data_IF_313955349607
#
_entry.id   IF_313955349607
#
_cell.length_a   1.000
_cell.length_b   1.000
_cell.length_c   1.000
_cell.angle_alpha   90.00
_cell.angle_beta   90.00
_cell.angle_gamma   90.00
#
_symmetry.space_group_name_H-M   'P 1'
#
loop_
_entity.id
_entity.type
_entity.pdbx_description
1 polymer ?
#
# COMPACT_ATOMS: atom_id res chain seq x y z
N UNK A 1 9.99 11.60 8.14
CA UNK A 1 8.51 11.08 7.92
C UNK A 1 8.43 9.63 7.42
N UNK A 2 7.25 9.05 8.14
CA UNK A 2 6.55 7.82 6.98
C UNK A 2 5.84 8.11 6.34
N UNK A 3 5.78 7.57 5.19
CA UNK A 3 4.29 7.48 3.69
C UNK A 3 5.03 6.08 3.46
N UNK A 4 3.37 5.98 3.23
CA UNK A 4 3.39 4.25 2.76
C UNK A 4 2.25 4.51 0.80
N UNK A 5 2.18 5.69 0.78
CA UNK A 5 1.55 6.17 -1.00
C UNK A 5 1.78 7.57 -0.77
N UNK A 6 0.81 7.97 -1.71
CA UNK A 6 1.08 9.43 -2.57
C UNK A 6 -0.84 9.47 -2.33
N UNK A 7 -1.20 10.55 -1.59
CA UNK A 7 -2.12 11.70 -1.94
C UNK A 7 -3.07 10.03 -0.95
N UNK A 8 -3.90 10.16 -1.81
CA UNK A 8 -5.13 9.14 -1.02
C UNK A 8 -4.91 8.05 -0.84
N UNK A 9 -3.97 7.22 -1.32
CA UNK A 9 -3.16 6.61 -0.96
C UNK A 9 -2.51 6.46 0.61
N UNK A 10 -2.30 6.80 0.43
CA UNK A 10 -1.15 7.55 1.91
C UNK A 10 -2.76 7.56 3.29
N UNK A 11 -3.88 8.04 2.55
CA UNK A 11 -4.70 8.58 3.60
C UNK A 11 -5.42 7.18 3.63
N UNK A 12 -5.28 6.27 2.76
CA UNK A 12 -6.34 5.26 3.21
C UNK A 12 -5.19 4.27 3.72
N UNK A 13 -3.83 4.17 3.35
CA UNK A 13 -3.31 2.68 4.45
C UNK A 13 -2.92 3.31 5.86
N UNK A 14 -2.41 4.84 5.98
CA UNK A 14 -2.38 5.39 7.28
C UNK A 14 -3.33 6.21 7.53
N UNK A 15 -4.55 5.54 7.72
CA UNK A 15 -5.74 6.62 8.50
C UNK A 15 -5.63 6.58 9.87
N UNK A 16 -5.85 8.04 10.35
CA UNK A 16 -6.97 8.71 9.69
C UNK A 16 -5.77 9.86 9.20
N UNK A 17 -4.70 9.88 8.36
CA UNK A 17 -3.70 10.81 8.55
C UNK A 17 -4.24 11.71 6.77
N UNK A 18 -3.89 12.88 6.78
CA UNK A 18 -4.37 13.69 6.01
C UNK A 18 -3.44 14.23 5.05
N UNK A 19 -3.23 14.08 3.53
CA UNK A 19 -2.36 14.34 3.00
C UNK A 19 -1.82 15.49 2.60
N UNK A 20 -2.71 16.64 2.74
CA UNK A 20 -2.49 18.14 2.99
C UNK A 20 -1.96 18.49 4.30
N UNK A 21 -1.91 17.78 5.06
CA UNK A 21 -1.50 18.13 6.89
C UNK A 21 0.43 17.50 6.44
N UNK A 22 0.30 16.60 5.93
CA UNK A 22 1.72 15.89 5.65
C UNK A 22 2.63 17.09 4.81
N UNK A 23 2.13 17.51 3.79
CA UNK A 23 2.59 18.43 3.28
C UNK A 23 2.85 19.71 3.67
N UNK A 24 2.22 19.69 4.58
CA UNK A 24 2.20 21.39 4.90
C UNK A 24 3.56 21.06 6.34
N UNK A 25 3.47 19.96 6.79
CA UNK A 25 4.27 19.56 7.40
C UNK A 25 5.66 19.44 7.02
N UNK A 26 6.04 18.75 5.92
CA UNK A 26 7.00 18.50 5.04
C UNK A 26 7.95 20.07 4.83
N UNK A 27 6.86 21.34 4.17
CA UNK A 27 6.98 22.63 3.81
C UNK A 27 7.87 23.59 5.38
N UNK A 28 6.68 23.19 6.18
CA UNK A 28 6.93 23.38 8.27
C UNK A 28 8.64 22.96 8.23
N UNK A 29 8.98 21.91 8.31
CA UNK A 29 10.17 21.20 8.33
C UNK A 29 11.59 21.55 7.39
N UNK A 30 11.02 21.59 6.08
CA UNK A 30 12.01 22.19 5.09
C UNK A 30 12.97 23.56 5.50
N UNK A 31 11.68 24.39 6.16
CA UNK A 31 12.47 25.73 6.62
C UNK A 31 13.02 26.08 7.75
N UNK A 32 13.45 24.93 7.98
CA UNK A 32 14.42 24.86 9.18
C UNK A 32 16.00 24.80 8.84
N UNK A 33 16.70 25.31 9.16
CA UNK A 33 18.37 25.95 9.09
C UNK A 33 19.24 23.73 9.01
N UNK A 34 18.31 23.43 10.08
CA UNK A 34 19.43 21.84 10.41
C UNK A 34 18.45 20.80 10.46
N UNK A 35 17.40 20.84 10.10
CA UNK A 35 16.12 19.75 9.96
C UNK A 35 16.42 18.72 8.50
N UNK A 36 17.01 17.82 8.79
CA UNK A 36 17.07 16.27 7.75
C UNK A 36 15.94 15.64 7.71
N UNK A 37 15.78 15.94 6.02
CA UNK A 37 14.10 14.56 6.28
C UNK A 37 14.35 13.75 5.54
N UNK A 38 13.64 12.44 6.30
CA UNK A 38 13.45 11.60 4.78
C UNK A 38 12.60 10.92 4.80
N UNK A 39 11.98 10.34 3.97
CA UNK A 39 10.49 9.59 3.80
C UNK A 39 11.19 8.22 4.47
N UNK A 40 10.46 7.48 5.27
CA UNK A 40 10.33 6.36 5.44
C UNK A 40 8.75 5.20 4.67
N UNK A 41 9.20 4.34 3.88
CA UNK A 41 8.01 3.53 3.75
C UNK A 41 8.15 2.16 3.46
N UNK A 42 7.00 1.86 4.01
CA UNK A 42 6.65 0.43 4.29
C UNK A 42 6.00 -0.37 3.68
N UNK A 43 7.20 -1.13 3.07
CA UNK A 43 6.88 -2.23 1.85
C UNK A 43 5.31 -2.96 2.15
N UNK A 44 4.43 -3.14 1.80
CA UNK A 44 3.15 -4.35 2.04
C UNK A 44 2.61 -4.37 0.35
N UNK A 45 1.59 -5.37 1.19
CA UNK A 45 0.66 -5.70 0.07
C UNK A 45 -0.29 -4.58 -0.47
N UNK A 46 -0.33 -3.67 -0.07
CA UNK A 46 -1.36 -2.43 0.11
C UNK A 46 -0.68 -1.82 -0.47
N UNK A 47 1.03 -1.43 -0.79
CA UNK A 47 1.26 -0.15 -2.02
C UNK A 47 2.56 -0.86 -2.20
N UNK A 48 2.83 -1.90 -3.15
CA UNK A 48 3.67 -2.46 -4.34
C UNK A 48 3.43 -1.55 -5.24
N UNK A 49 2.45 -0.84 -5.79
CA UNK A 49 2.29 0.27 -6.76
C UNK A 49 2.72 1.54 -6.74
N UNK A 50 2.66 1.38 -5.13
CA UNK A 50 2.29 3.38 -4.57
C UNK A 50 3.78 3.69 -4.67
N UNK A 51 4.99 3.05 -4.69
CA UNK A 51 6.30 3.26 -4.24
C UNK A 51 6.75 3.88 -5.56
N UNK A 52 6.53 3.65 -6.50
CA UNK A 52 7.39 4.94 -7.37
C UNK A 52 6.66 6.48 -7.58
N UNK A 53 5.60 6.46 -7.10
CA UNK A 53 5.02 7.73 -6.61
C UNK A 53 5.01 8.63 -5.37
N UNK A 54 5.86 7.45 -4.44
CA UNK A 54 5.83 8.29 -3.29
C UNK A 54 7.36 8.52 -3.57
N UNK A 55 8.03 7.56 -4.22
CA UNK A 55 9.47 7.86 -4.37
C UNK A 55 10.01 9.59 -5.25
N UNK A 56 8.99 10.18 -6.53
CA UNK A 56 9.07 11.22 -7.24
C UNK A 56 8.32 11.99 -6.74
N UNK A 57 7.50 11.80 -5.44
CA UNK A 57 7.01 12.55 -5.00
C UNK A 57 8.14 13.41 -3.61
N UNK A 58 8.98 12.11 -3.31
CA UNK A 58 9.89 12.73 -1.95
C UNK A 58 11.06 13.26 -3.15
N UNK A 59 11.50 12.90 -4.63
CA UNK A 59 12.67 13.58 -5.06
C UNK A 59 12.01 15.34 -5.89
N UNK A 60 11.19 14.98 -6.14
CA UNK A 60 10.13 16.73 -6.16
C UNK A 60 10.38 17.44 -4.83
N UNK A 61 10.58 17.25 -3.57
CA UNK A 61 10.62 17.59 -2.53
C UNK A 61 12.17 17.73 -2.02
N UNK A 62 13.05 17.02 -2.65
CA UNK A 62 14.77 17.12 -2.63
C UNK A 62 14.54 16.16 -1.00
N UNK A 63 13.62 15.33 -1.01
CA UNK A 63 13.88 14.88 0.02
C UNK A 63 13.71 12.83 0.13
N UNK A 64 15.41 12.45 0.18
CA UNK A 64 15.62 10.83 -0.10
C UNK A 64 13.83 10.13 0.59
N UNK A 65 14.03 8.86 0.00
CA UNK A 65 13.42 7.96 0.56
C UNK A 65 14.17 6.39 1.02
N UNK A 66 13.84 5.96 2.42
CA UNK A 66 14.08 4.38 2.67
C UNK A 66 13.19 4.00 2.60
N UNK A 67 13.53 2.04 2.54
CA UNK A 67 12.38 1.41 2.59
C UNK A 67 12.42 0.24 4.15
N UNK A 68 11.39 -0.02 4.81
CA UNK A 68 11.40 -1.51 5.43
C UNK A 68 10.20 -2.29 4.73
N UNK A 69 10.09 -3.29 5.20
CA UNK A 69 9.03 -4.72 4.45
C UNK A 69 8.30 -4.95 5.28
N UNK A 70 7.04 -5.39 5.08
CA UNK A 70 6.12 -5.94 6.46
C UNK A 70 6.34 -7.44 6.44
N UNK A 71 6.61 -7.67 7.51
CA UNK A 71 7.12 -9.69 7.71
C UNK A 71 5.72 -9.69 8.39
N UNK A 72 5.07 -9.39 9.53
CA UNK A 72 4.26 -9.38 10.72
C UNK A 72 2.96 -7.94 10.27
N UNK A 73 1.26 -8.31 10.61
CA UNK A 73 1.38 -9.30 10.39
C UNK A 73 1.30 -10.18 8.75
N UNK A 74 1.02 -11.49 8.62
CA UNK A 74 1.88 -11.95 7.38
C UNK A 74 0.50 -11.65 6.04
N UNK A 75 -0.64 -11.52 6.78
CA UNK A 75 -1.32 -10.80 5.49
C UNK A 75 -1.25 -9.75 4.50
N UNK A 76 -0.27 -8.91 5.04
CA UNK A 76 -0.06 -7.46 4.48
C UNK A 76 1.32 -7.66 4.19
N UNK A 77 1.72 -8.62 4.41
CA UNK A 77 3.15 -8.72 3.56
C UNK A 77 2.86 -8.76 2.23
N UNK A 78 4.03 -8.47 1.09
CA UNK A 78 4.33 -8.48 -0.43
C UNK A 78 4.10 -9.85 -0.51
N UNK A 79 4.91 -10.56 -0.15
CA UNK A 79 4.63 -12.06 -0.60
C UNK A 79 3.54 -12.83 -0.17
N UNK A 80 2.59 -12.34 -0.22
CA UNK A 80 1.16 -12.72 -0.42
C UNK A 80 0.41 -12.19 -1.73
N UNK A 81 1.03 -11.74 -2.26
CA UNK A 81 0.54 -10.84 -4.03
C UNK A 81 1.03 -12.23 -4.97
N UNK A 82 -0.27 -12.04 -5.41
CA UNK A 82 -0.16 -12.77 -6.58
C UNK A 82 1.83 -12.85 -7.55
N UNK A 83 1.87 -13.42 -8.06
CA UNK A 83 3.81 -13.41 -8.57
C UNK A 83 3.46 -12.48 -10.27
N UNK A 84 2.64 -12.41 -10.70
CA UNK A 84 2.58 -11.63 -11.69
C UNK A 84 2.09 -9.81 -11.43
N UNK A 85 1.45 -10.00 -10.14
CA UNK A 85 1.28 -8.83 -9.43
C UNK A 85 2.56 -8.17 -8.65
N UNK A 86 3.43 -9.17 -8.48
CA UNK A 86 4.69 -8.88 -7.84
C UNK A 86 6.00 -8.32 -9.07
N UNK A 87 5.72 -9.08 -10.12
CA UNK A 87 6.47 -8.86 -11.49
C UNK A 87 5.86 -7.22 -12.40
N UNK A 88 5.04 -7.20 -12.28
CA UNK A 88 4.06 -5.80 -13.04
C UNK A 88 5.06 -4.36 -11.82
N UNK A 89 4.62 -4.35 -10.78
CA UNK A 89 4.95 -3.64 -9.90
C UNK A 89 6.33 -3.76 -9.84
N UNK A 90 7.00 -4.33 -10.16
CA UNK A 90 8.66 -4.51 -10.70
C UNK A 90 8.81 -4.13 -11.44
N UNK A 91 8.46 -4.23 -12.80
CA UNK A 91 8.70 -3.58 -14.18
C UNK A 91 8.19 -1.91 -13.92
N UNK A 92 7.45 -1.72 -13.16
CA UNK A 92 7.00 0.07 -13.59
C UNK A 92 7.87 0.23 -12.24
N UNK A 93 8.91 0.19 -11.59
CA UNK A 93 9.78 0.70 -10.44
C UNK A 93 11.54 1.06 -11.67
N UNK A 94 11.61 -0.26 -12.49
CA UNK A 94 12.58 -0.28 -13.33
C UNK A 94 12.01 0.78 -14.27
N UNK A 95 11.01 0.63 -14.70
CA UNK A 95 10.68 1.66 -15.62
C UNK A 95 11.21 3.24 -15.30
N UNK A 96 10.75 3.58 -13.91
CA UNK A 96 10.67 4.68 -13.43
C UNK A 96 11.85 5.09 -12.78
N UNK A 97 13.00 3.72 -12.24
CA UNK A 97 13.42 4.48 -11.36
C UNK A 97 15.11 5.88 -12.16
N UNK A 98 15.24 5.60 -13.44
CA UNK A 98 16.10 6.51 -13.64
C UNK A 98 15.28 8.34 -13.76
N UNK A 99 14.32 7.95 -13.86
CA UNK A 99 13.56 9.78 -13.65
C UNK A 99 13.43 10.28 -12.59
N UNK A 100 14.12 9.66 -11.49
CA UNK A 100 14.47 10.07 -10.40
C UNK A 100 16.28 11.09 -10.25
N UNK A 101 16.07 11.73 -9.73
CA UNK A 101 17.42 12.85 -9.85
C UNK A 101 17.79 12.64 -7.98
N UNK A 102 17.49 11.71 -6.94
CA UNK A 102 17.85 11.48 -6.32
C UNK A 102 18.43 10.01 -6.18
N UNK A 103 20.14 10.18 -6.49
CA UNK A 103 20.56 8.88 -6.56
C UNK A 103 20.18 7.70 -5.15
N UNK A 104 20.34 8.42 -4.01
CA UNK A 104 19.89 7.49 -2.45
C UNK A 104 18.17 6.58 -2.91
N UNK A 105 17.38 7.60 -3.30
CA UNK A 105 16.16 7.13 -3.74
C UNK A 105 16.30 6.10 -4.95
N UNK A 106 17.10 6.17 -6.29
CA UNK A 106 17.13 5.06 -6.94
C UNK A 106 18.11 3.73 -6.82
N UNK A 107 19.05 4.24 -5.67
CA UNK A 107 19.11 2.71 -5.13
C UNK A 107 18.10 2.09 -4.20
N UNK A 108 17.27 2.34 -3.66
CA UNK A 108 16.25 2.02 -3.02
C UNK A 108 14.85 1.37 -3.43
N UNK A 109 14.47 1.95 -5.05
CA UNK A 109 13.76 1.48 -5.51
C UNK A 109 14.40 0.38 -6.54
N UNK A 110 15.37 0.51 -6.86
CA UNK A 110 16.42 -0.77 -7.08
C UNK A 110 16.12 -2.43 -6.60
N UNK A 111 16.31 -1.65 -5.38
CA UNK A 111 16.72 -2.93 -4.13
C UNK A 111 14.95 -3.23 -4.23
N UNK A 112 14.12 -2.72 -3.80
CA UNK A 112 12.90 -3.13 -3.92
C UNK A 112 12.19 -3.79 -5.45
N UNK A 113 12.55 -3.44 -6.46
CA UNK A 113 12.34 -4.39 -7.32
C UNK A 113 12.66 -5.41 -7.42
N UNK A 114 14.55 -5.95 -7.17
CA UNK A 114 15.03 -6.92 -6.75
C UNK A 114 13.99 -8.34 -5.71
N UNK A 115 13.53 -7.12 -4.72
CA UNK A 115 12.67 -7.89 -3.43
C UNK A 115 11.94 -8.19 -4.21
N UNK A 116 10.85 -7.79 -4.97
CA UNK A 116 9.72 -8.33 -5.38
C UNK A 116 9.57 -9.01 -5.97
N UNK A 117 11.27 -9.24 -7.11
CA UNK A 117 11.29 -9.92 -8.29
C UNK A 117 11.59 -11.61 -7.39
N UNK A 118 11.98 -11.20 -6.23
CA UNK A 118 12.55 -12.38 -5.52
C UNK A 118 11.63 -13.53 -4.90
N UNK A 119 10.71 -12.22 -4.45
CA UNK A 119 9.51 -13.34 -4.00
C UNK A 119 8.47 -13.52 -5.42
N UNK A 120 8.77 -13.33 -6.58
CA UNK A 120 7.79 -13.28 -7.50
C UNK A 120 8.25 -15.19 -8.10
N UNK A 121 9.94 -15.41 -8.36
CA UNK A 121 10.41 -16.43 -8.13
C UNK A 121 10.25 -17.59 -7.15
N UNK A 122 9.97 -17.34 -6.07
CA UNK A 122 9.74 -18.30 -5.34
C UNK A 122 8.45 -18.88 -5.88
N UNK A 123 9.11 -20.24 -5.92
CA UNK A 123 7.69 -21.48 -6.54
C UNK A 123 7.20 -21.96 -4.86
N UNK A 124 6.26 -21.14 -4.84
CA UNK A 124 4.96 -21.82 -3.53
C UNK A 124 3.43 -21.81 -3.96
N UNK A 125 2.97 -22.41 -3.64
CA UNK A 125 1.62 -22.44 -3.38
C UNK A 125 1.47 -20.89 -2.83
N UNK A 126 0.09 -20.36 -3.33
CA UNK A 126 -0.62 -19.31 -3.30
C UNK A 126 -2.06 -19.64 -1.58
N UNK A 127 -0.95 -18.74 -1.05
CA UNK A 127 -1.71 -18.89 0.46
C UNK A 127 -3.22 -18.46 0.73
N UNK A 128 -4.07 -19.43 0.11
CA UNK A 128 -5.42 -18.87 0.21
C UNK A 128 -6.00 -17.93 1.65
N UNK A 129 -5.83 -18.97 2.45
CA UNK A 129 -6.01 -18.68 4.21
C UNK A 129 -5.29 -16.63 4.24
N UNK A 130 -4.41 -16.58 3.98
CA UNK A 130 -3.35 -15.30 3.85
C UNK A 130 -4.10 -14.51 3.04
N UNK A 131 -4.43 -14.54 1.68
CA UNK A 131 -5.21 -13.87 1.09
C UNK A 131 -6.81 -13.57 1.24
N UNK A 132 -7.30 -14.58 1.78
CA UNK A 132 -8.61 -14.07 2.14
C UNK A 132 -8.53 -13.23 3.54
N UNK A 133 -7.63 -13.46 4.40
CA UNK A 133 -7.72 -12.25 5.58
C UNK A 133 -7.16 -11.10 5.23
N UNK A 134 -6.24 -10.99 3.79
CA UNK A 134 -6.42 -9.55 3.44
C UNK A 134 -7.49 -8.94 2.76
N UNK A 135 -8.01 -10.08 1.85
CA UNK A 135 -9.45 -9.36 1.59
C UNK A 135 -10.45 -8.50 2.64
N UNK A 136 -10.72 -9.69 3.88
CA UNK A 136 -11.31 -9.51 4.52
C UNK A 136 -10.84 -8.15 5.64
N UNK A 137 -9.55 -7.63 5.50
CA UNK A 137 -8.88 -6.75 6.49
C UNK A 137 -9.19 -5.46 5.80
N UNK A 138 -9.36 -5.57 4.37
CA UNK A 138 -9.35 -4.21 3.70
C UNK A 138 -10.83 -4.22 3.05
N UNK A 139 -12.03 -4.99 3.35
CA UNK A 139 -13.11 -4.75 3.11
C UNK A 139 -13.47 -4.39 4.64
N UNK A 140 -13.02 -4.59 5.75
CA UNK A 140 -13.23 -3.61 7.26
C UNK A 140 -13.08 -2.34 7.27
N UNK A 141 -11.81 -2.22 6.76
CA UNK A 141 -10.87 -0.80 6.70
C UNK A 141 -12.37 0.22 5.59
N UNK A 142 -12.24 -0.11 4.70
CA UNK A 142 -13.25 0.10 3.75
C UNK A 142 -14.80 0.76 4.36
N UNK A 143 -15.32 -0.23 5.13
CA UNK A 143 -16.62 -0.28 5.64
C UNK A 143 -16.52 0.42 7.04
N UNK A 144 -15.30 0.58 7.68
CA UNK A 144 -15.72 1.24 9.36
C UNK A 144 -14.75 2.58 8.74
N UNK A 145 -14.61 3.05 7.40
CA UNK A 145 -13.61 3.74 7.24
C UNK A 145 -14.63 4.96 6.33
N UNK A 146 -15.45 4.33 5.52
CA UNK A 146 -16.13 5.37 4.70
C UNK A 146 -15.43 5.49 3.30
N UNK A 147 -14.14 4.62 3.21
CA UNK A 147 -13.00 4.72 2.16
C UNK A 147 -13.80 3.17 0.97
N UNK A 148 -12.75 3.51 0.27
CA UNK A 148 -12.47 2.05 -0.81
C UNK A 148 -11.25 2.02 -1.07
N UNK A 149 -10.58 0.76 -1.14
CA UNK A 149 -9.39 -0.02 -1.75
C UNK A 149 -9.39 0.55 -3.08
N UNK A 150 -10.25 0.31 -4.14
CA UNK A 150 -10.68 0.33 -5.58
C UNK A 150 -10.42 2.27 -5.90
N UNK A 151 -11.09 2.78 -5.23
CA UNK A 151 -10.67 4.61 -5.55
C UNK A 151 -9.57 5.00 -4.96
N UNK A 152 -9.16 4.46 -4.05
CA UNK A 152 -7.98 4.63 -3.05
C UNK A 152 -6.65 4.14 -3.66
N UNK A 153 -6.54 2.62 -4.73
CA UNK A 153 -5.46 2.13 -4.66
C UNK A 153 -5.45 1.05 -6.15
N UNK A 154 -6.29 2.09 -6.91
CA UNK A 154 -6.77 1.15 -8.01
C UNK A 154 -5.67 0.87 -8.89
N UNK A 155 -4.58 0.90 -9.08
CA UNK A 155 -3.44 0.11 -9.99
C UNK A 155 -3.51 -1.71 -9.03
N UNK A 156 -3.24 -1.33 -7.68
CA UNK A 156 -3.49 -2.93 -7.08
C UNK A 156 -4.36 -3.40 -6.83
N UNK A 157 -5.74 -3.44 -6.80
CA UNK A 157 -7.09 -3.38 -7.35
C UNK A 157 -7.32 -4.30 -8.73
N UNK A 158 -6.77 -3.12 -9.79
CA UNK A 158 -6.75 -3.96 -11.21
C UNK A 158 -6.19 -4.97 -11.16
N UNK A 159 -4.46 -4.81 -11.00
CA UNK A 159 -3.83 -6.01 -10.94
C UNK A 159 -4.33 -7.61 -10.40
N UNK A 160 -4.80 -7.29 -9.35
CA UNK A 160 -5.62 -8.26 -8.41
C UNK A 160 -6.98 -8.91 -9.00
N UNK A 161 -7.12 -7.92 -9.28
CA UNK A 161 -8.68 -8.71 -10.99
C UNK A 161 -8.37 -9.59 -11.74
N UNK A 162 -7.20 -8.92 -12.58
CA UNK A 162 -6.55 -9.73 -13.68
C UNK A 162 -6.35 -11.27 -12.89
N UNK A 163 -5.36 -11.33 -11.88
CA UNK A 163 -5.32 -12.71 -11.45
C UNK A 163 -5.99 -13.33 -10.29
N UNK A 164 -6.81 -12.79 -9.42
CA UNK A 164 -7.90 -13.28 -8.37
C UNK A 164 -8.96 -13.42 -9.15
N UNK A 165 -9.75 -12.56 -10.08
CA UNK A 165 -10.92 -12.18 -10.37
C UNK A 165 -11.58 -11.37 -9.87
N UNK A 166 -13.30 -11.30 -10.10
CA UNK A 166 -13.33 -10.27 -9.31
C UNK A 166 -13.79 -9.88 -7.54
N UNK A 167 -13.26 -8.65 -7.33
CA UNK A 167 -13.10 -8.16 -5.83
C UNK A 167 -14.21 -9.03 -4.94
N UNK A 168 -14.07 -9.80 -4.03
CA UNK A 168 -14.55 -10.43 -3.18
C UNK A 168 -15.29 -9.62 -1.85
N UNK A 169 -16.36 -9.32 -1.50
CA UNK A 169 -16.93 -7.92 -0.60
C UNK A 169 -17.14 -8.86 0.79
N UNK A 170 -16.62 -10.01 1.24
CA UNK A 170 -16.02 -10.48 2.33
C UNK A 170 -15.60 -9.95 3.60
N UNK A 171 -16.48 -9.76 4.49
CA UNK A 171 -16.05 -9.07 6.03
C UNK A 171 -15.44 -9.96 6.82
N UNK A 172 -14.96 -9.69 7.83
CA UNK A 172 -14.35 -10.42 9.00
C UNK A 172 -15.45 -10.17 10.26
N UNK A 173 -15.60 -8.60 10.11
CA UNK A 173 -16.12 -8.15 11.23
C UNK A 173 -17.76 -7.15 11.20
N UNK A 174 -18.37 -8.25 11.48
CA UNK A 174 -19.82 -7.53 11.40
C UNK A 174 -19.85 -6.40 12.23
N UNK A 175 -20.51 -5.31 11.91
CA UNK A 175 -20.64 -3.93 12.68
C UNK A 175 -21.80 -3.98 13.28
N UNK A 176 -21.82 -3.75 14.83
CA UNK A 176 -23.33 -4.05 15.18
C UNK A 176 -24.51 -3.16 15.01
N UNK A 177 -24.56 -2.37 14.14
CA UNK A 177 -25.47 -1.58 13.02
C UNK A 177 -26.21 -2.54 12.09
N UNK A 178 -24.84 -3.67 11.73
CA UNK A 178 -25.59 -4.73 10.58
C UNK A 178 -25.89 -6.29 11.10
N UNK A 179 -26.26 -6.13 12.79
CA UNK A 179 -26.92 -7.12 13.35
C UNK A 179 -28.35 -7.38 13.02
N UNK A 180 -28.95 -7.26 12.23
CA UNK A 180 -30.52 -7.08 12.23
C UNK A 180 -30.51 -8.40 13.11
N UNK A 181 -32.33 -7.41 13.92
CA UNK A 181 -32.68 -8.16 14.69
C UNK A 181 -33.51 -8.82 14.30
N UNK A 182 -33.11 -10.13 14.45
CA UNK A 182 -35.12 -10.92 14.13
C UNK A 182 -35.69 -10.48 15.12
N UNK A 183 -36.45 -9.65 14.77
CA UNK A 183 -37.85 -9.38 15.43
C UNK A 183 -38.84 -10.45 15.07
N UNK A 184 -38.65 -11.80 15.46
CA UNK A 184 -39.38 -12.86 15.18
C UNK A 184 -40.96 -12.41 16.12
N UNK A 185 -42.05 -11.87 15.30
CA UNK A 185 -43.25 -11.50 15.75
C UNK A 185 -43.83 -13.19 15.46
N UNK A 186 -43.91 -13.40 17.18
CA UNK A 186 -44.71 -14.81 16.99
C UNK A 186 -46.23 -14.80 17.51
N UNK A 187 -47.08 -15.07 16.90
CA UNK A 187 -48.48 -15.17 17.34
C UNK A 187 -49.66 -13.64 17.56
#
# INVERSE_FOLDING_TARGET
MSLDGHGPANEYIRYPSKWSEIVDTIIRFKGLPHAKLSIGFTLSALNVFEVVRTAQFGDAMGIPFTFGVVHTPSRLSPNILPQATLEQAAVEIDDAVDSLTLNPSKRELRAISRLLRSFARQDREENEELWTKFVQFTNDLDRSRGQSIEASLPDLVTSLRVEKGPWQRNIFHILPKDRATPVSKAS
#
